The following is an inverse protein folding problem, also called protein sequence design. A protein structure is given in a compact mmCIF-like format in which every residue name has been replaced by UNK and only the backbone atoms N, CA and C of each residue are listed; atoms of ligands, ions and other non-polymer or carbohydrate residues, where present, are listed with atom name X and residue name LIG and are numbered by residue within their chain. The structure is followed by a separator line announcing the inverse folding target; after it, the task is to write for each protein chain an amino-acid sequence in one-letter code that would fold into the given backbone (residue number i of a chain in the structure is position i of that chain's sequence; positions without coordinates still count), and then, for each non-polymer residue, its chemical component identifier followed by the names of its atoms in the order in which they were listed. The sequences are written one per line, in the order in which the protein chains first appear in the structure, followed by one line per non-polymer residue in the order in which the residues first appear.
data_IF_111295804215
#
_entry.id   IF_111295804215
#
_cell.length_a   1.000
_cell.length_b   1.000
_cell.length_c   1.000
_cell.angle_alpha   90.00
_cell.angle_beta   90.00
_cell.angle_gamma   90.00
#
_symmetry.space_group_name_H-M   'P 1'
#
loop_
_entity.id
_entity.type
_entity.pdbx_description
1 polymer ?
#
# COMPACT_ATOMS: atom_id res chain seq x y z
N UNK A 1 0.76 4.35 10.43
CA UNK A 1 0.07 5.78 9.85
C UNK A 1 -1.03 6.42 10.23
N UNK A 2 -1.34 7.63 10.44
CA UNK A 2 -2.57 8.36 11.03
C UNK A 2 -3.76 8.57 10.15
N UNK A 3 -4.76 8.38 10.32
CA UNK A 3 -6.09 8.19 9.84
C UNK A 3 -7.39 8.88 10.77
N UNK A 4 -8.44 9.30 9.91
CA UNK A 4 -9.23 10.25 10.86
C UNK A 4 -8.95 11.37 11.49
N UNK A 5 -8.09 12.25 10.76
CA UNK A 5 -8.10 13.37 11.10
C UNK A 5 -6.91 12.85 12.99
N UNK A 6 -6.17 12.06 12.75
CA UNK A 6 -5.50 11.60 14.08
C UNK A 6 -6.11 10.99 15.21
N UNK A 7 -7.40 10.58 14.74
CA UNK A 7 -8.03 10.00 15.52
C UNK A 7 -8.00 8.11 15.82
N UNK A 8 -7.37 7.85 14.55
CA UNK A 8 -7.24 6.18 14.62
C UNK A 8 -5.51 6.45 14.16
N UNK A 9 -5.19 5.00 13.75
CA UNK A 9 -3.68 4.48 13.71
C UNK A 9 -3.52 3.19 13.19
N UNK A 10 -3.16 3.08 11.60
CA UNK A 10 -3.04 2.35 10.52
C UNK A 10 -1.66 1.67 11.12
N UNK A 11 -1.65 0.56 11.41
CA UNK A 11 -0.34 -0.12 11.60
C UNK A 11 -0.06 -1.79 11.22
N UNK A 12 1.26 -2.03 10.34
CA UNK A 12 1.15 -3.32 10.24
C UNK A 12 1.41 -4.28 11.64
N UNK A 13 0.98 -5.62 11.36
CA UNK A 13 1.50 -6.69 12.73
C UNK A 13 0.78 -8.55 12.23
N UNK A 14 2.07 -8.87 12.91
CA UNK A 14 1.87 -10.42 12.78
C UNK A 14 1.53 -11.02 13.67
N UNK A 15 0.80 -10.33 14.69
CA UNK A 15 0.03 -10.96 15.98
C UNK A 15 -1.05 -12.12 15.56
N UNK A 16 -1.77 -12.15 14.22
CA UNK A 16 -2.39 -13.67 14.23
C UNK A 16 -1.70 -14.42 13.67
N UNK A 17 -0.44 -14.53 13.13
CA UNK A 17 0.35 -15.72 11.85
C UNK A 17 0.98 -15.11 11.08
N UNK A 18 0.71 -14.39 10.74
CA UNK A 18 1.28 -13.32 9.27
C UNK A 18 0.63 -11.70 9.40
N UNK A 19 1.88 -11.12 8.61
CA UNK A 19 1.54 -9.89 8.22
C UNK A 19 0.52 -9.27 7.67
N UNK A 20 0.08 -8.71 8.16
CA UNK A 20 -1.78 -8.19 8.17
C UNK A 20 -1.41 -6.54 8.71
N UNK A 21 -2.84 -5.86 8.16
CA UNK A 21 -2.64 -4.29 8.61
C UNK A 21 -3.98 -4.55 9.99
N UNK A 22 -3.76 -3.49 10.79
CA UNK A 22 -4.50 -3.39 12.30
C UNK A 22 -4.75 -2.13 11.93
N UNK A 23 -5.67 -1.70 13.27
CA UNK A 23 -6.40 0.09 13.41
C UNK A 23 -6.34 -0.51 14.65
N UNK A 24 -5.79 1.11 15.46
CA UNK A 24 -6.35 1.25 17.24
C UNK A 24 -6.72 2.85 16.64
N UNK A 25 -8.44 2.97 17.60
CA UNK A 25 -8.31 4.09 17.83
C UNK A 25 -7.92 4.70 18.60
N UNK A 26 -7.11 5.86 18.76
CA UNK A 26 -6.71 6.53 20.11
C UNK A 26 -7.49 7.22 21.12
N UNK A 27 -7.24 7.49 22.51
CA UNK A 27 -8.04 7.75 23.07
C UNK A 27 -8.95 6.67 24.09
N UNK A 28 -9.10 5.59 22.96
CA UNK A 28 -9.80 4.67 23.38
C UNK A 28 -8.86 3.51 23.92
N UNK A 29 -9.52 2.05 25.08
CA UNK A 29 -9.36 1.27 26.48
C UNK A 29 -9.43 0.33 24.93
N UNK A 30 -10.06 -0.22 24.18
CA UNK A 30 -10.36 -1.37 23.43
C UNK A 30 -9.31 -1.50 22.35
N UNK A 31 -8.85 -2.79 22.17
CA UNK A 31 -7.85 -3.11 21.64
C UNK A 31 -7.37 -2.69 20.00
N UNK A 32 -6.84 -3.04 19.53
CA UNK A 32 -6.33 -2.80 18.00
C UNK A 32 -7.02 -3.74 17.20
N UNK A 33 -7.78 -3.70 16.08
CA UNK A 33 -8.56 -4.22 15.18
C UNK A 33 -7.77 -4.75 13.82
N UNK A 34 -8.25 -6.33 13.57
CA UNK A 34 -7.53 -6.06 11.85
C UNK A 34 -8.73 -5.35 10.95
N UNK A 35 -8.24 -5.24 10.03
CA UNK A 35 -8.39 -4.40 8.76
C UNK A 35 -8.85 -4.87 7.96
N UNK A 36 -7.82 -5.57 7.09
CA UNK A 36 -8.24 -6.32 5.73
C UNK A 36 -8.31 -7.89 6.52
N UNK A 37 -9.02 -8.60 6.07
CA UNK A 37 -9.73 -10.20 6.03
C UNK A 37 -9.34 -10.38 4.48
N UNK A 38 -8.98 -9.81 3.37
CA UNK A 38 -8.40 -10.75 2.39
C UNK A 38 -6.93 -10.16 2.02
N UNK A 39 -6.60 -11.33 1.38
CA UNK A 39 -5.21 -11.96 1.59
C UNK A 39 -4.45 -12.32 2.68
N UNK A 40 -3.66 -12.42 2.68
CA UNK A 40 -2.57 -13.39 4.03
C UNK A 40 -0.99 -12.43 4.65
N UNK A 41 -1.33 -11.52 3.63
CA UNK A 41 0.39 -11.19 3.78
C UNK A 41 0.51 -9.22 2.86
N UNK A 42 -0.22 -8.23 4.08
CA UNK A 42 -0.37 -7.24 3.69
C UNK A 42 0.88 -6.43 4.59
N UNK A 43 1.54 -5.89 3.51
CA UNK A 43 2.68 -5.36 4.06
C UNK A 43 2.26 -3.43 3.36
N UNK A 44 3.59 -2.76 4.15
CA UNK A 44 4.39 -1.66 3.84
C UNK A 44 2.86 -0.07 3.23
N UNK A 45 2.99 0.18 4.49
CA UNK A 45 1.50 1.32 4.02
C UNK A 45 1.63 2.63 4.16
N UNK A 46 0.60 3.71 3.48
CA UNK A 46 0.12 4.84 4.10
C UNK A 46 -0.98 5.24 3.80
N UNK A 47 -1.18 6.16 4.37
CA UNK A 47 -2.77 6.50 4.74
C UNK A 47 -2.85 7.99 4.71
N UNK A 48 -4.22 8.68 3.87
CA UNK A 48 -4.65 10.03 3.81
C UNK A 48 -6.11 9.93 4.41
N UNK A 49 -6.39 10.57 5.11
CA UNK A 49 -7.81 10.91 5.55
C UNK A 49 -8.58 9.35 5.76
N UNK A 50 -9.27 9.14 5.88
CA UNK A 50 -9.71 7.17 5.68
C UNK A 50 -9.80 6.44 4.43
N UNK A 51 -8.37 6.64 3.90
CA UNK A 51 -8.02 6.01 2.95
C UNK A 51 -6.40 5.51 3.35
N UNK A 52 -6.27 4.29 3.30
CA UNK A 52 -5.21 2.95 3.12
C UNK A 52 -4.59 2.93 1.98
N UNK A 53 -3.40 2.99 1.30
CA UNK A 53 -2.78 2.22 -0.04
C UNK A 53 -1.72 1.37 1.10
N UNK A 54 -2.06 0.26 0.64
CA UNK A 54 -1.10 -0.92 0.95
C UNK A 54 -0.47 -1.84 0.12
N UNK A 55 0.81 -2.58 0.22
CA UNK A 55 1.03 -3.93 -0.71
C UNK A 55 0.72 -5.50 0.14
N UNK A 56 0.13 -6.05 -1.34
CA UNK A 56 -0.43 -7.19 -0.78
C UNK A 56 0.39 -8.34 -1.80
N UNK A 57 0.98 -8.90 -0.96
CA UNK A 57 2.17 -10.38 -1.03
C UNK A 57 0.90 -10.85 -1.91
N UNK A 58 0.68 -11.20 -3.09
CA UNK A 58 -0.18 -12.35 -4.01
C UNK A 58 0.27 -13.75 -4.33
N UNK A 59 -0.03 -14.95 -3.99
CA UNK A 59 0.38 -16.19 -4.51
C UNK A 59 0.80 -16.08 -6.04
N UNK A 60 1.81 -17.12 -6.73
CA UNK A 60 1.82 -17.09 -7.57
C UNK A 60 0.81 -16.60 -9.10
N UNK A 61 1.85 -15.67 -9.80
CA UNK A 61 0.89 -15.61 -10.64
C UNK A 61 1.23 -16.62 -12.07
N UNK A 62 0.18 -16.94 -12.68
CA UNK A 62 0.80 -17.78 -13.99
C UNK A 62 2.45 -18.18 -14.49
N UNK A 63 2.64 -17.30 -14.06
CA UNK A 63 4.25 -17.95 -13.91
C UNK A 63 5.04 -18.14 -13.11
N UNK A 64 4.42 -17.99 -11.98
CA UNK A 64 5.24 -19.55 -10.92
C UNK A 64 6.02 -17.50 -9.90
N UNK A 65 5.61 -16.32 -10.05
CA UNK A 65 5.99 -15.58 -9.09
C UNK A 65 5.34 -15.28 -8.31
N UNK A 66 6.15 -14.60 -7.22
CA UNK A 66 5.51 -13.71 -6.20
C UNK A 66 5.14 -12.37 -6.74
N UNK A 67 4.37 -11.83 -6.73
CA UNK A 67 3.75 -10.23 -6.67
C UNK A 67 3.44 -9.49 -5.60
N UNK A 68 3.73 -8.10 -5.74
CA UNK A 68 3.57 -7.62 -4.66
C UNK A 68 3.11 -6.57 -5.10
N UNK A 69 1.36 -6.19 -4.80
CA UNK A 69 0.61 -5.31 -5.76
C UNK A 69 -0.04 -4.29 -4.62
N UNK A 70 0.22 -2.69 -5.12
CA UNK A 70 -0.74 -1.80 -4.21
C UNK A 70 -2.15 -2.20 -4.65
N UNK A 71 -2.94 -2.18 -3.59
CA UNK A 71 -4.10 -1.99 -3.33
C UNK A 71 -4.42 -0.96 -2.37
N UNK A 72 -5.68 0.06 -2.51
CA UNK A 72 -6.39 1.05 -1.88
C UNK A 72 -7.25 0.55 -1.43
N UNK A 73 -7.74 0.86 0.30
CA UNK A 73 -8.61 0.57 0.72
C UNK A 73 -9.68 2.18 1.39
N UNK A 74 -10.70 2.06 1.01
CA UNK A 74 -11.55 3.41 2.03
C UNK A 74 -12.62 2.80 2.62
N UNK A 75 -11.86 3.55 4.29
CA UNK A 75 -12.36 2.43 5.35
C UNK A 75 -13.91 2.66 5.29
N UNK A 76 -14.66 4.04 5.13
CA UNK A 76 -16.29 3.97 5.24
C UNK A 76 -16.59 3.19 4.41
N UNK A 77 -16.16 2.74 2.83
CA UNK A 77 -16.98 2.02 2.45
C UNK A 77 -16.50 0.92 2.70
N UNK A 78 -15.32 0.19 3.07
CA UNK A 78 -14.63 -1.27 2.77
C UNK A 78 -14.53 -1.54 1.30
N UNK A 79 -14.48 -0.73 0.44
CA UNK A 79 -14.02 -0.98 -0.86
C UNK A 79 -12.33 -1.14 -0.83
N UNK A 80 -11.72 -1.73 -1.76
CA UNK A 80 -10.65 -2.62 -2.09
C UNK A 80 -10.35 -2.30 -3.42
N UNK A 81 -9.29 -1.79 -4.08
CA UNK A 81 -9.13 -0.79 -5.11
C UNK A 81 -7.98 -1.79 -5.79
N UNK A 82 -7.56 -2.70 -6.14
CA UNK A 82 -6.48 -2.89 -6.96
C UNK A 82 -6.10 -1.86 -7.81
N UNK A 83 -4.68 -1.28 -7.23
CA UNK A 83 -3.67 -0.45 -8.41
C UNK A 83 -3.16 -0.82 -9.19
N UNK A 84 -2.29 -2.01 -8.82
CA UNK A 84 -1.36 -2.22 -9.66
C UNK A 84 -1.26 -4.36 -10.18
N UNK A 85 -0.70 -4.49 -11.23
CA UNK A 85 -1.54 -6.45 -11.55
C UNK A 85 0.51 -6.69 -11.55
N UNK A 86 1.31 -6.07 -11.38
CA UNK A 86 2.59 -7.04 -12.22
C UNK A 86 3.73 -6.22 -11.57
N UNK A 87 4.59 -7.25 -11.29
CA UNK A 87 6.30 -6.96 -10.71
C UNK A 87 5.94 -6.92 -9.41
N UNK A 88 7.33 -6.08 -8.53
CA UNK A 88 7.36 -6.32 -7.19
C UNK A 88 7.25 -4.69 -6.64
N UNK A 89 5.95 -4.33 -6.70
CA UNK A 89 5.45 -2.54 -6.16
C UNK A 89 5.64 -2.29 -4.57
N UNK A 90 6.26 -1.86 -4.31
CA UNK A 90 6.59 -1.16 -2.94
C UNK A 90 6.60 0.27 -2.40
N UNK A 91 7.04 0.47 -1.23
CA UNK A 91 6.85 1.36 -0.42
C UNK A 91 5.66 2.32 -1.34
N UNK A 92 4.29 2.59 -1.27
CA UNK A 92 3.38 3.48 -1.48
C UNK A 92 3.41 4.47 -0.65
N UNK A 93 3.23 6.13 -1.70
CA UNK A 93 3.14 7.02 -0.61
C UNK A 93 2.09 8.26 -1.01
N UNK A 94 1.38 7.95 -0.38
CA UNK A 94 0.14 9.65 -0.99
C UNK A 94 1.38 10.83 -1.20
N UNK A 95 0.28 11.64 -2.31
CA UNK A 95 1.03 13.11 -2.09
C UNK A 95 0.07 13.73 -1.24
N UNK A 96 0.71 14.91 -0.72
CA UNK A 96 0.21 15.96 0.62
C UNK A 96 -1.33 16.17 0.17
N UNK A 97 -1.62 16.05 -0.97
CA UNK A 97 -3.17 15.86 -1.21
C UNK A 97 -4.12 14.79 -1.21
N UNK A 98 -3.36 13.65 -1.41
CA UNK A 98 -4.16 12.67 -1.45
C UNK A 98 -4.86 11.97 -2.47
N UNK A 99 -4.03 12.93 -3.96
CA UNK A 99 -4.69 12.50 -4.93
C UNK A 99 -3.76 11.78 -5.46
N UNK A 100 -2.91 11.48 -5.27
CA UNK A 100 -1.38 10.52 -6.16
C UNK A 100 -0.75 9.58 -5.42
N UNK A 101 -0.60 8.34 -5.85
CA UNK A 101 0.81 7.68 -5.08
C UNK A 101 1.96 7.30 -6.00
N UNK A 102 2.83 7.61 -5.13
CA UNK A 102 4.22 7.80 -5.83
C UNK A 102 4.56 6.00 -5.15
N UNK A 103 5.29 5.19 -5.79
CA UNK A 103 5.64 3.98 -5.54
C UNK A 103 7.28 3.53 -6.01
N UNK A 104 7.81 2.38 -5.89
CA UNK A 104 8.74 2.13 -6.14
C UNK A 104 8.85 0.88 -6.76
N UNK A 105 8.57 0.49 -8.05
CA UNK A 105 8.13 -0.83 -9.07
C UNK A 105 10.07 -1.51 -9.26
N UNK A 106 9.77 -2.57 -8.85
CA UNK A 106 10.99 -3.69 -9.37
C UNK A 106 10.64 -4.19 -10.21
N UNK A 107 10.99 -4.83 -11.58
CA UNK A 107 11.56 -6.10 -12.37
C UNK A 107 12.34 -6.40 -12.66
N UNK A 108 12.38 -7.53 -13.18
CA UNK A 108 13.85 -8.02 -13.40
C UNK A 108 14.80 -7.79 -14.47
N UNK A 109 14.38 -6.49 -15.10
CA UNK A 109 15.20 -5.77 -16.24
C UNK A 109 15.00 -4.04 -15.41
N UNK A 110 14.66 -3.56 -14.56
CA UNK A 110 14.57 -2.34 -14.18
C UNK A 110 14.01 -1.80 -13.01
N UNK A 111 14.54 -0.79 -11.81
CA UNK A 111 13.50 -0.15 -11.20
C UNK A 111 13.25 1.22 -11.69
N UNK A 112 12.13 1.59 -11.59
CA UNK A 112 10.82 3.26 -11.83
C UNK A 112 10.68 3.18 -10.66
N UNK A 113 10.32 4.68 -10.55
CA UNK A 113 9.66 5.63 -10.10
C UNK A 113 8.14 5.17 -11.03
N UNK A 114 7.38 5.01 -10.21
CA UNK A 114 5.62 4.48 -10.55
C UNK A 114 5.26 6.04 -9.77
N UNK A 115 3.81 6.43 -10.56
CA UNK A 115 3.21 7.36 -9.87
C UNK A 115 1.44 6.94 -10.05
N UNK A 116 0.50 7.01 -9.70
CA UNK A 116 -0.69 6.55 -10.20
C UNK A 116 -1.41 7.89 -9.69
N UNK A 117 -2.28 8.59 -11.01
CA UNK A 117 -3.21 9.69 -10.16
C UNK A 117 -4.38 8.70 -9.97
N UNK A 118 -4.77 9.26 -9.01
CA UNK A 118 -6.39 8.06 -8.23
C UNK A 118 -7.79 8.73 -9.14
N UNK A 119 -7.47 10.12 -9.24
CA UNK A 119 -8.84 10.78 -9.92
C UNK A 119 -8.77 10.58 -11.18
N UNK A 120 -7.71 10.10 -12.09
CA UNK A 120 -7.70 9.69 -13.34
C UNK A 120 -8.03 8.46 -13.70
N UNK A 121 -7.83 7.76 -13.01
CA UNK A 121 -7.51 6.37 -12.92
C UNK A 121 -6.35 6.03 -13.93
N UNK A 122 -5.18 6.66 -14.17
CA UNK A 122 -3.84 6.40 -14.90
C UNK A 122 -2.62 6.28 -14.18
N UNK A 123 -1.68 5.77 -14.68
CA UNK A 123 -0.32 5.63 -14.00
C UNK A 123 0.89 5.82 -15.17
N UNK A 124 1.98 6.35 -14.25
CA UNK A 124 2.92 6.74 -15.30
C UNK A 124 4.33 6.01 -14.64
N UNK A 125 5.09 5.54 -15.53
CA UNK A 125 6.25 5.01 -14.87
C UNK A 125 7.29 5.77 -15.51
N UNK A 126 8.72 5.78 -14.16
CA UNK A 126 9.63 6.82 -14.67
C UNK A 126 10.72 6.19 -14.31
N UNK A 127 11.45 5.30 -15.50
CA UNK A 127 12.74 4.15 -15.10
C UNK A 127 13.92 4.62 -14.37
N UNK A 128 14.57 4.20 -13.89
CA UNK A 128 15.66 4.70 -13.03
C UNK A 128 16.69 3.81 -13.45
N UNK A 129 17.36 4.66 -14.75
CA UNK A 129 18.96 4.01 -15.04
C UNK A 129 19.84 4.21 -14.55
N UNK A 130 20.66 2.82 -14.05
CA UNK A 130 21.94 2.99 -13.08
C UNK A 130 21.74 3.31 -11.88
N UNK A 131 20.29 3.65 -11.15
CA UNK A 131 20.24 4.03 -10.11
C UNK A 131 19.48 2.66 -9.40
N UNK A 132 19.81 2.11 -8.14
CA UNK A 132 18.62 1.41 -7.12
C UNK A 132 18.71 2.22 -5.98
N UNK A 133 17.00 2.83 -5.95
CA UNK A 133 16.25 3.32 -5.30
C UNK A 133 16.09 2.55 -4.04
N UNK A 134 16.16 2.61 -2.83
CA UNK A 134 15.62 1.91 -1.75
C UNK A 134 14.91 2.49 -0.89
N UNK A 135 14.83 4.38 -0.67
CA UNK A 135 13.50 4.59 0.00
C UNK A 135 13.53 5.85 -0.59
N UNK A 136 12.52 6.71 -0.55
CA UNK A 136 11.87 7.69 -0.40
C UNK A 136 10.89 8.30 -0.13
N UNK A 137 10.65 9.25 0.29
CA UNK A 137 9.56 10.30 0.56
C UNK A 137 8.71 11.49 0.18
N UNK A 138 8.04 11.40 0.10
CA UNK A 138 6.82 13.41 -0.40
C UNK A 138 7.40 13.75 0.56
#
# INVERSE_FOLDING_TARGET
MFLEDDKSMAFVSDRSGYPNIYMKKLGLKESAEQLLYEGRSNESIDAYKDSIVYVSRENLNEFGKTVFNLNLITLNSKYIRRLTVNGSNQMPRFSMDGKNIMYIKKTPQEYAMGLILLDYNQSFLFPLKNVKIQAFDW
#
